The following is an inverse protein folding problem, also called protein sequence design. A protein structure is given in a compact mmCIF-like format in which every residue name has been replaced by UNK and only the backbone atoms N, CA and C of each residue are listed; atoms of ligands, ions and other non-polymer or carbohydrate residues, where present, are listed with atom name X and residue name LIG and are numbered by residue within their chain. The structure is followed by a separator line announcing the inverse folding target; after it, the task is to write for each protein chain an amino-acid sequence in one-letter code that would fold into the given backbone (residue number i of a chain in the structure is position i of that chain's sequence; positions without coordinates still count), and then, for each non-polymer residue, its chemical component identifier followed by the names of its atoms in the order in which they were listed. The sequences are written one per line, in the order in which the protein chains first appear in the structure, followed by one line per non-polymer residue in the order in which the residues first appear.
data_IF_177316903931
#
_entry.id   IF_177316903931
#
_cell.length_a   1.000
_cell.length_b   1.000
_cell.length_c   1.000
_cell.angle_alpha   90.00
_cell.angle_beta   90.00
_cell.angle_gamma   90.00
#
_symmetry.space_group_name_H-M   'P 1'
#
loop_
_entity.id
_entity.type
_entity.pdbx_description
1 polymer ?
#
# COMPACT_ATOMS: atom_id res chain seq x y z
N UNK A 1 35.88 10.20 -24.55
CA UNK A 1 36.77 11.44 -23.87
C UNK A 1 37.36 12.18 -24.23
N UNK A 2 37.65 13.70 -24.73
CA UNK A 2 38.00 14.40 -25.40
C UNK A 2 38.72 15.86 -24.34
N UNK A 3 39.72 16.38 -24.86
CA UNK A 3 40.22 17.69 -24.34
C UNK A 3 40.35 18.90 -25.81
N UNK A 4 39.55 19.82 -25.54
CA UNK A 4 39.78 20.87 -26.58
C UNK A 4 39.99 22.34 -25.82
N UNK A 5 40.76 23.08 -26.34
CA UNK A 5 41.32 24.18 -26.56
C UNK A 5 40.26 25.28 -27.51
N UNK A 6 39.25 26.20 -26.66
CA UNK A 6 38.07 26.55 -27.29
C UNK A 6 37.64 27.84 -26.43
N UNK A 7 36.79 29.11 -27.02
CA UNK A 7 36.70 29.96 -26.09
C UNK A 7 35.27 30.33 -26.87
N UNK A 8 34.24 30.90 -26.26
CA UNK A 8 33.08 31.12 -26.38
C UNK A 8 31.68 30.09 -26.51
N UNK A 9 30.48 30.26 -27.38
CA UNK A 9 29.91 28.82 -27.58
C UNK A 9 30.54 28.12 -28.79
N UNK A 10 30.74 26.54 -29.07
CA UNK A 10 31.08 25.94 -29.59
C UNK A 10 29.99 24.79 -30.04
N UNK A 11 30.39 24.03 -31.06
CA UNK A 11 29.23 22.80 -31.31
C UNK A 11 30.39 21.50 -31.35
N UNK A 12 29.84 20.58 -30.64
CA UNK A 12 30.87 19.57 -31.32
C UNK A 12 30.14 18.46 -31.67
N UNK A 13 29.83 17.56 -32.94
CA UNK A 13 29.35 17.08 -33.54
C UNK A 13 29.62 15.03 -33.55
N UNK A 14 28.41 14.40 -33.75
CA UNK A 14 28.88 12.98 -33.74
C UNK A 14 28.28 12.81 -35.25
N UNK A 15 28.81 11.86 -35.96
CA UNK A 15 28.47 11.50 -36.83
C UNK A 15 29.37 9.99 -37.33
N UNK A 16 28.88 9.15 -38.18
CA UNK A 16 28.96 7.94 -38.66
C UNK A 16 30.39 8.29 -39.71
N UNK A 17 30.77 7.36 -40.12
CA UNK A 17 32.48 7.44 -40.86
C UNK A 17 31.69 6.75 -42.28
N UNK A 18 32.81 7.18 -43.27
CA UNK A 18 32.27 6.81 -44.56
C UNK A 18 32.12 5.34 -44.78
N UNK A 19 32.51 4.55 -43.55
CA UNK A 19 32.35 2.78 -43.96
C UNK A 19 31.46 2.13 -43.22
N UNK A 20 30.06 3.71 -43.10
CA UNK A 20 29.15 3.20 -42.32
C UNK A 20 28.15 2.90 -43.67
N UNK A 21 28.72 3.66 -45.06
CA UNK A 21 27.05 3.52 -45.86
C UNK A 21 27.29 2.35 -46.29
N UNK A 22 28.12 1.02 -46.48
CA UNK A 22 28.28 -0.39 -46.37
C UNK A 22 27.26 -0.89 -45.64
N UNK A 23 26.72 0.10 -44.25
CA UNK A 23 25.68 -0.99 -43.51
C UNK A 23 24.42 -0.47 -43.13
N UNK A 24 24.72 1.18 -43.58
CA UNK A 24 23.40 2.18 -43.14
C UNK A 24 21.97 1.75 -44.06
N UNK A 25 21.00 1.85 -43.72
CA UNK A 25 19.64 2.05 -44.83
C UNK A 25 20.51 3.20 -45.87
N UNK A 26 19.38 3.03 -46.76
CA UNK A 26 19.34 4.18 -47.66
C UNK A 26 18.85 5.32 -47.45
N UNK A 27 18.92 6.10 -47.54
CA UNK A 27 18.43 7.93 -46.79
C UNK A 27 18.78 7.70 -45.41
N UNK A 28 19.68 7.00 -45.04
CA UNK A 28 19.89 7.08 -42.97
C UNK A 28 21.09 8.64 -42.87
N UNK A 29 20.63 9.62 -42.15
CA UNK A 29 21.97 10.85 -42.24
C UNK A 29 23.22 10.42 -41.14
N UNK A 30 24.19 10.60 -41.83
CA UNK A 30 24.83 10.16 -41.43
C UNK A 30 26.00 10.97 -39.88
N UNK A 31 24.58 12.10 -39.94
CA UNK A 31 24.41 12.45 -38.20
C UNK A 31 24.55 12.22 -37.12
N UNK A 32 24.97 12.01 -35.86
CA UNK A 32 24.04 10.96 -34.68
C UNK A 32 23.92 12.44 -33.76
N UNK A 33 24.59 13.01 -33.58
CA UNK A 33 24.23 14.28 -32.18
C UNK A 33 24.61 15.57 -32.43
N UNK A 34 24.08 16.64 -32.33
CA UNK A 34 25.13 17.61 -32.06
C UNK A 34 24.84 18.27 -30.53
N UNK A 35 26.10 18.73 -30.18
CA UNK A 35 26.16 19.07 -28.87
C UNK A 35 26.94 20.05 -28.52
N UNK A 36 25.79 21.24 -28.49
CA UNK A 36 25.79 22.77 -28.26
C UNK A 36 26.77 23.04 -27.04
N UNK A 37 27.88 23.57 -26.62
CA UNK A 37 28.43 23.81 -25.38
C UNK A 37 28.74 25.20 -24.56
N UNK A 38 28.72 25.83 -24.02
CA UNK A 38 28.39 27.24 -23.91
C UNK A 38 29.64 27.34 -22.91
N UNK A 39 30.60 28.10 -23.12
CA UNK A 39 31.54 28.08 -22.79
C UNK A 39 32.29 29.66 -22.56
N UNK A 40 32.88 30.43 -21.38
CA UNK A 40 33.15 31.66 -20.84
C UNK A 40 33.75 32.56 -22.79
N UNK A 41 33.89 33.63 -22.86
CA UNK A 41 34.48 34.34 -24.34
C UNK A 41 36.06 34.50 -23.92
N UNK A 42 36.14 35.08 -22.71
CA UNK A 42 37.51 35.77 -22.62
C UNK A 42 38.75 35.23 -22.97
N UNK A 43 38.75 33.33 -22.85
CA UNK A 43 40.35 33.01 -23.11
C UNK A 43 40.14 31.62 -23.69
N UNK A 44 41.08 30.80 -24.30
CA UNK A 44 41.13 29.98 -24.67
C UNK A 44 41.21 28.72 -23.69
N UNK A 45 39.96 28.78 -23.04
CA UNK A 45 39.55 27.54 -21.88
C UNK A 45 39.83 26.19 -22.29
N UNK A 46 40.47 25.76 -21.37
CA UNK A 46 40.94 23.64 -21.38
C UNK A 46 39.74 22.99 -21.73
N UNK A 47 38.86 22.89 -22.55
CA UNK A 47 37.64 22.07 -22.03
C UNK A 47 37.68 20.75 -22.13
N UNK A 48 37.46 19.59 -20.99
CA UNK A 48 37.08 18.12 -21.12
C UNK A 48 36.00 17.79 -21.64
N UNK A 49 35.55 17.24 -22.61
CA UNK A 49 33.93 16.78 -23.15
C UNK A 49 33.86 15.56 -23.01
N UNK A 50 33.42 15.00 -22.27
CA UNK A 50 32.90 13.03 -21.62
C UNK A 50 31.69 12.80 -23.15
N UNK A 51 31.61 12.76 -24.06
CA UNK A 51 30.49 11.75 -24.74
C UNK A 51 30.52 10.15 -24.32
N UNK A 52 29.65 9.95 -24.35
CA UNK A 52 29.31 8.08 -24.21
C UNK A 52 28.57 7.83 -24.94
N UNK A 53 28.43 6.32 -25.12
CA UNK A 53 26.70 5.61 -25.46
C UNK A 53 26.30 5.05 -24.25
N UNK A 54 25.10 5.65 -24.22
CA UNK A 54 24.25 5.13 -23.01
C UNK A 54 23.81 3.22 -23.63
N UNK A 55 23.16 3.03 -22.20
CA UNK A 55 22.63 1.17 -22.41
C UNK A 55 21.59 1.11 -23.63
N UNK A 56 21.10 2.00 -24.29
CA UNK A 56 19.93 2.06 -25.40
C UNK A 56 20.47 2.26 -26.69
N UNK A 57 22.31 2.47 -26.94
CA UNK A 57 23.24 2.85 -27.72
C UNK A 57 22.89 4.29 -27.86
N UNK A 58 22.59 5.12 -27.54
CA UNK A 58 22.03 6.56 -27.58
C UNK A 58 23.61 6.97 -27.63
N UNK A 59 24.27 8.22 -28.37
CA UNK A 59 25.20 8.72 -27.81
C UNK A 59 25.04 10.07 -27.26
N UNK A 60 25.51 10.23 -25.98
CA UNK A 60 25.25 11.32 -25.30
C UNK A 60 26.70 12.13 -24.61
N UNK A 61 26.57 13.36 -24.19
CA UNK A 61 27.55 13.95 -23.70
C UNK A 61 27.01 13.93 -21.65
N UNK A 62 28.08 13.18 -21.32
CA UNK A 62 27.80 13.20 -20.01
C UNK A 62 28.29 14.34 -19.03
N UNK A 63 29.22 14.92 -19.66
CA UNK A 63 29.90 16.55 -19.10
C UNK A 63 30.37 17.04 -20.13
N UNK A 64 30.30 18.58 -19.71
CA UNK A 64 31.36 19.31 -20.22
C UNK A 64 32.57 20.25 -19.43
N UNK A 65 33.74 19.83 -19.00
CA UNK A 65 34.14 20.71 -18.03
C UNK A 65 35.15 21.81 -18.40
N UNK A 66 35.44 22.60 -17.85
CA UNK A 66 36.59 23.94 -17.88
C UNK A 66 37.33 23.14 -17.37
N UNK A 67 38.97 23.64 -17.35
CA UNK A 67 39.96 23.25 -16.23
C UNK A 67 41.03 24.18 -16.06
N UNK A 68 41.42 24.88 -15.21
CA UNK A 68 41.93 26.14 -14.98
C UNK A 68 43.08 25.28 -14.15
N UNK A 69 44.39 25.94 -14.69
CA UNK A 69 45.35 25.52 -13.84
C UNK A 69 45.69 26.59 -12.94
N UNK A 70 45.56 26.54 -11.58
CA UNK A 70 46.01 27.92 -10.39
C UNK A 70 47.03 27.51 -9.99
N UNK A 71 47.91 28.86 -9.73
CA UNK A 71 49.15 28.69 -9.47
C UNK A 71 49.03 29.08 -8.11
N UNK A 72 49.49 27.97 -7.33
CA UNK A 72 49.53 29.04 -5.47
C UNK A 72 50.66 29.43 -5.32
N UNK A 73 50.33 30.93 -5.12
CA UNK A 73 51.46 31.81 -4.43
C UNK A 73 52.19 30.90 -3.24
N UNK A 74 53.10 31.40 -3.11
CA UNK A 74 53.96 30.82 -1.66
C UNK A 74 54.02 31.91 -0.38
N UNK A 75 53.36 31.81 0.79
CA UNK A 75 53.21 32.70 1.65
C UNK A 75 55.10 32.01 2.29
N UNK A 76 56.30 32.75 2.81
CA UNK A 76 57.13 32.51 3.13
C UNK A 76 56.82 32.16 4.84
N UNK A 77 57.48 30.80 5.04
CA UNK A 77 57.39 30.53 6.36
C UNK A 77 58.48 31.27 7.22
N UNK A 78 58.86 31.68 7.92
CA UNK A 78 59.53 32.52 9.39
C UNK A 78 59.94 30.76 10.02
N UNK A 79 61.42 30.00 10.17
CA UNK A 79 61.24 29.38 11.32
C UNK A 79 62.37 29.45 12.04
N UNK A 80 62.48 29.13 13.38
CA UNK A 80 63.55 29.87 14.37
C UNK A 80 63.62 28.07 15.14
N UNK A 81 64.77 28.06 14.88
CA UNK A 81 65.35 27.45 16.24
C UNK A 81 65.06 26.21 17.22
N UNK A 82 65.28 25.19 17.71
CA UNK A 82 66.52 24.35 17.69
C UNK A 82 66.12 22.83 19.03
N UNK A 83 67.01 22.15 18.94
CA UNK A 83 68.56 21.52 18.16
C UNK A 83 68.55 19.90 18.62
N UNK A 84 68.86 19.52 17.72
CA UNK A 84 70.57 18.37 18.72
C UNK A 84 70.70 17.78 17.77
N UNK A 85 72.27 17.52 17.11
CA UNK A 85 72.87 16.37 16.49
C UNK A 85 73.80 15.56 17.59
N UNK A 86 74.73 14.76 17.70
CA UNK A 86 75.38 14.52 16.05
C UNK A 86 75.10 12.74 15.95
N UNK A 87 75.69 11.94 14.97
CA UNK A 87 77.35 11.89 14.06
C UNK A 87 76.84 10.92 13.09
N UNK A 88 78.29 10.48 11.98
CA UNK A 88 79.25 11.81 11.51
C UNK A 88 79.15 11.84 10.21
N UNK A 89 80.67 11.90 9.78
CA UNK A 89 81.09 12.19 8.14
C UNK A 89 80.41 11.25 6.91
N UNK A 90 80.31 12.06 5.69
CA UNK A 90 81.49 12.50 5.08
C UNK A 90 80.70 12.89 3.69
N UNK A 91 80.87 14.11 2.56
CA UNK A 91 80.61 15.35 2.10
C UNK A 91 79.96 15.20 0.49
N UNK A 92 78.73 15.85 0.36
CA UNK A 92 78.85 16.65 -0.54
C UNK A 92 78.26 16.49 -1.85
N UNK A 93 76.40 16.47 -2.27
CA UNK A 93 75.82 16.58 -2.93
C UNK A 93 75.95 16.91 -4.32
N UNK A 94 74.86 16.16 -4.98
CA UNK A 94 74.27 17.12 -6.62
C UNK A 94 73.24 16.36 -6.08
N UNK A 95 71.95 17.61 -6.24
CA UNK A 95 70.57 17.44 -6.28
C UNK A 95 69.80 17.47 -7.53
N UNK A 96 68.62 16.54 -7.97
CA UNK A 96 67.83 16.40 -9.08
C UNK A 96 66.38 17.15 -7.79
N UNK A 97 65.90 17.93 -8.62
CA UNK A 97 64.73 19.11 -8.03
C UNK A 97 62.94 17.83 -8.16
N UNK A 98 62.70 18.01 -7.15
CA UNK A 98 61.10 17.16 -7.11
C UNK A 98 60.24 17.74 -7.29
N UNK A 99 59.71 17.43 -8.56
CA UNK A 99 58.73 18.12 -9.34
C UNK A 99 57.04 18.19 -8.68
N UNK A 100 56.80 19.67 -8.20
CA UNK A 100 55.61 20.55 -7.75
C UNK A 100 54.70 19.89 -8.03
N UNK A 101 53.23 19.41 -7.81
CA UNK A 101 52.37 18.95 -8.13
C UNK A 101 51.12 20.36 -8.11
N UNK A 102 50.70 20.52 -9.34
CA UNK A 102 49.73 21.76 -9.26
C UNK A 102 48.36 21.07 -9.19
N UNK A 103 47.59 22.11 -8.24
CA UNK A 103 45.94 22.37 -8.00
C UNK A 103 45.08 22.46 -9.63
N UNK A 104 44.21 21.88 -9.38
CA UNK A 104 43.16 21.82 -10.82
C UNK A 104 42.06 22.60 -10.63
N UNK A 105 41.36 23.57 -10.84
CA UNK A 105 39.86 23.73 -10.81
C UNK A 105 39.25 23.30 -12.18
N UNK A 106 38.08 22.68 -11.23
CA UNK A 106 37.01 21.79 -12.84
C UNK A 106 36.12 22.88 -12.68
N UNK A 107 35.07 23.58 -13.68
CA UNK A 107 33.77 24.04 -13.28
C UNK A 107 33.23 23.48 -14.89
N UNK A 108 31.83 23.21 -14.18
CA UNK A 108 30.72 22.00 -15.48
C UNK A 108 30.06 23.48 -16.05
N UNK A 109 30.24 23.03 -17.37
CA UNK A 109 29.78 24.05 -18.32
C UNK A 109 28.23 23.52 -19.03
N UNK A 110 27.55 24.42 -19.17
CA UNK A 110 26.38 24.26 -19.63
C UNK A 110 26.06 23.54 -21.24
N UNK A 111 25.95 22.41 -21.80
CA UNK A 111 25.59 21.99 -22.70
C UNK A 111 24.14 22.28 -23.59
N UNK A 112 23.65 21.97 -24.52
CA UNK A 112 22.59 21.44 -24.89
C UNK A 112 22.82 20.23 -26.33
N UNK A 113 22.41 19.07 -26.02
CA UNK A 113 22.32 18.33 -27.01
C UNK A 113 20.74 18.28 -28.05
N UNK A 114 21.33 18.39 -29.42
CA UNK A 114 20.44 18.18 -30.69
C UNK A 114 20.66 16.89 -31.43
N UNK A 115 19.44 16.28 -31.89
CA UNK A 115 19.66 15.04 -32.76
C UNK A 115 18.34 15.23 -33.42
N UNK A 116 18.77 14.59 -34.87
CA UNK A 116 17.50 14.74 -35.88
C UNK A 116 16.36 14.25 -35.90
N UNK A 117 16.26 13.40 -34.37
CA UNK A 117 14.93 12.73 -34.49
C UNK A 117 14.24 12.62 -32.76
N UNK A 118 15.12 14.22 -32.46
CA UNK A 118 14.30 15.02 -30.90
C UNK A 118 13.32 15.45 -31.06
N UNK A 119 12.14 15.04 -30.72
CA UNK A 119 11.01 16.18 -30.46
C UNK A 119 11.24 17.01 -29.73
N UNK A 120 11.39 18.21 -29.83
CA UNK A 120 10.91 19.21 -29.22
C UNK A 120 9.70 19.34 -27.70
N UNK A 121 9.82 19.91 -26.12
CA UNK A 121 9.03 19.24 -25.20
C UNK A 121 7.39 19.62 -25.65
N UNK A 122 7.79 21.28 -26.25
CA UNK A 122 6.16 21.46 -27.02
C UNK A 122 5.27 20.50 -28.34
N UNK A 123 6.38 19.84 -28.73
CA UNK A 123 5.64 18.82 -29.80
C UNK A 123 5.31 17.37 -28.54
N UNK A 124 6.16 17.39 -27.98
CA UNK A 124 5.61 16.21 -26.93
C UNK A 124 4.31 16.37 -26.04
N UNK A 125 4.53 17.39 -24.82
CA UNK A 125 3.19 17.98 -24.97
C UNK A 125 1.96 17.98 -25.51
N UNK A 126 2.04 18.67 -26.94
CA UNK A 126 0.77 18.52 -27.85
C UNK A 126 0.32 17.31 -27.64
N UNK A 127 1.01 15.69 -28.48
CA UNK A 127 1.03 14.64 -28.82
C UNK A 127 0.36 13.79 -27.59
N UNK A 128 0.56 14.64 -26.35
CA UNK A 128 0.57 13.85 -25.04
C UNK A 128 -0.93 14.20 -24.35
N UNK A 129 -1.03 15.50 -25.18
CA UNK A 129 -2.82 16.42 -24.53
C UNK A 129 -3.45 15.45 -26.17
N UNK A 130 -3.15 15.17 -26.68
CA UNK A 130 -4.25 14.77 -27.78
C UNK A 130 -4.47 12.86 -27.40
N UNK A 131 -3.49 12.74 -27.03
CA UNK A 131 -3.72 10.94 -26.32
C UNK A 131 -4.07 10.85 -24.94
N UNK A 132 -4.17 12.29 -24.33
CA UNK A 132 -5.06 12.25 -23.23
C UNK A 132 -6.52 12.32 -23.58
N UNK A 133 -6.46 12.85 -24.56
CA UNK A 133 -8.08 13.12 -25.10
C UNK A 133 -8.41 11.73 -25.83
N UNK A 134 -8.24 11.45 -26.62
CA UNK A 134 -8.36 10.23 -27.01
C UNK A 134 -8.36 8.85 -26.14
N UNK A 135 -7.76 8.49 -24.96
CA UNK A 135 -8.09 7.78 -24.08
C UNK A 135 -9.16 8.10 -22.54
N UNK A 136 -9.51 9.65 -22.89
CA UNK A 136 -10.61 9.71 -22.10
C UNK A 136 -11.84 9.99 -22.76
N UNK A 137 -12.10 9.88 -24.19
CA UNK A 137 -13.21 9.19 -25.20
C UNK A 137 -13.33 8.04 -25.08
N UNK A 138 -12.11 7.30 -25.26
CA UNK A 138 -12.55 5.66 -24.54
C UNK A 138 -13.05 5.14 -23.89
N UNK A 139 -12.62 6.15 -22.69
CA UNK A 139 -12.71 5.82 -21.23
C UNK A 139 -14.45 6.39 -20.63
N UNK A 140 -14.98 7.31 -21.57
CA UNK A 140 -16.16 7.63 -21.29
C UNK A 140 -17.19 6.57 -21.99
N UNK A 141 -16.67 6.48 -23.46
CA UNK A 141 -17.57 5.40 -24.02
C UNK A 141 -17.93 3.77 -23.13
N UNK A 142 -16.39 3.34 -22.76
CA UNK A 142 -16.69 2.37 -22.08
C UNK A 142 -17.72 2.27 -20.94
N UNK A 143 -17.04 3.34 -19.81
CA UNK A 143 -17.87 3.54 -18.72
C UNK A 143 -19.67 4.11 -19.14
N UNK A 144 -19.95 4.37 -20.12
CA UNK A 144 -21.32 4.58 -20.37
C UNK A 144 -21.93 3.65 -21.09
N UNK A 145 -21.14 2.20 -21.66
CA UNK A 145 -21.45 0.86 -22.29
C UNK A 145 -21.80 -0.12 -20.88
N UNK A 146 -20.47 -0.03 -19.84
CA UNK A 146 -20.62 -0.55 -18.49
C UNK A 146 -21.82 -0.16 -17.68
N UNK A 147 -22.01 0.85 -18.22
CA UNK A 147 -23.27 0.97 -17.31
C UNK A 147 -24.91 1.57 -17.69
N UNK A 148 -24.46 1.02 -19.11
CA UNK A 148 -25.95 0.48 -19.88
C UNK A 148 -26.20 -0.86 -19.62
N UNK A 149 -24.76 -1.78 -19.28
CA UNK A 149 -25.51 -3.22 -19.24
C UNK A 149 -25.65 -3.48 -17.50
N UNK A 150 -25.00 -2.53 -16.73
CA UNK A 150 -25.28 -3.00 -15.59
C UNK A 150 -27.11 -2.58 -15.42
N UNK A 151 -27.90 -1.56 -15.85
CA UNK A 151 -29.35 -1.35 -16.17
C UNK A 151 -29.71 -2.63 -16.67
N UNK A 152 -29.26 -2.63 -17.99
CA UNK A 152 -29.87 -4.07 -18.63
C UNK A 152 -30.05 -5.31 -17.61
N UNK A 153 -28.49 -5.64 -17.15
CA UNK A 153 -28.95 -6.83 -16.09
C UNK A 153 -29.43 -7.15 -15.08
N UNK A 154 -29.54 -5.80 -14.46
CA UNK A 154 -30.33 -5.11 -13.15
C UNK A 154 -32.25 -5.32 -13.30
N UNK A 155 -32.04 -5.43 -14.82
CA UNK A 155 -33.83 -5.42 -15.31
C UNK A 155 -33.92 -6.66 -15.45
N UNK A 156 -33.22 -7.78 -16.14
CA UNK A 156 -33.04 -8.96 -16.39
C UNK A 156 -33.60 -9.70 -14.97
N UNK A 157 -32.33 -9.93 -14.10
CA UNK A 157 -32.39 -10.28 -12.87
C UNK A 157 -33.38 -10.43 -11.71
N UNK A 158 -34.54 -8.74 -11.81
CA UNK A 158 -35.27 -8.55 -11.01
C UNK A 158 -36.51 -9.09 -11.82
N UNK A 159 -36.77 -8.83 -12.93
CA UNK A 159 -37.80 -9.40 -13.84
C UNK A 159 -38.26 -10.88 -13.24
N UNK A 160 -37.32 -11.73 -13.19
CA UNK A 160 -37.30 -12.99 -12.94
C UNK A 160 -37.94 -13.15 -11.35
N UNK A 161 -36.87 -12.21 -10.43
CA UNK A 161 -36.97 -12.57 -9.36
C UNK A 161 -38.44 -12.08 -8.43
N UNK A 162 -39.37 -11.09 -8.96
CA UNK A 162 -39.97 -10.62 -8.53
C UNK A 162 -40.99 -11.35 -8.97
N UNK A 163 -41.12 -12.45 -9.63
CA UNK A 163 -42.50 -13.05 -9.84
C UNK A 163 -42.07 -14.25 -8.99
N UNK A 164 -40.86 -14.91 -8.81
CA UNK A 164 -40.47 -15.99 -8.03
C UNK A 164 -40.88 -16.16 -6.27
N UNK A 165 -41.59 -17.23 -5.97
CA UNK A 165 -42.38 -17.48 -4.31
C UNK A 165 -40.56 -17.53 -4.31
N UNK A 166 -39.56 -18.01 -4.55
CA UNK A 166 -38.17 -18.58 -4.23
C UNK A 166 -37.57 -17.35 -3.63
N UNK A 167 -37.79 -16.43 -4.56
CA UNK A 167 -37.34 -15.19 -4.48
C UNK A 167 -37.92 -13.80 -3.90
N UNK A 168 -38.20 -12.86 -5.07
CA UNK A 168 -38.69 -11.40 -3.72
C UNK A 168 -40.72 -11.55 -4.25
N UNK A 169 -41.07 -12.29 -4.73
CA UNK A 169 -42.93 -12.57 -4.68
C UNK A 169 -43.14 -12.38 -3.23
N UNK A 170 -42.40 -13.36 -1.85
CA UNK A 170 -43.26 -12.86 -0.67
C UNK A 170 -42.68 -11.68 -0.15
N UNK A 171 -42.10 -10.84 -0.58
CA UNK A 171 -40.99 -9.87 0.43
C UNK A 171 -41.89 -8.07 -0.16
N UNK A 172 -42.42 -8.21 -0.92
CA UNK A 172 -43.32 -6.87 -1.76
C UNK A 172 -44.93 -7.57 -1.69
N UNK A 173 -45.87 -6.06 -0.80
CA UNK A 173 -46.86 -5.98 -1.09
C UNK A 173 -47.41 -6.12 -3.22
N UNK A 174 -48.64 -6.64 -3.40
CA UNK A 174 -49.16 -6.55 -4.48
C UNK A 174 -49.11 -5.14 -5.10
N UNK A 175 -49.64 -4.22 -4.54
CA UNK A 175 -48.95 -2.30 -5.11
C UNK A 175 -46.96 -2.54 -5.35
N UNK A 176 -46.54 -2.55 -4.49
CA UNK A 176 -45.18 -2.71 -4.72
C UNK A 176 -44.70 -3.23 -5.63
N UNK A 177 -44.39 -4.78 -5.88
CA UNK A 177 -44.62 -5.67 -6.74
C UNK A 177 -44.99 -5.55 -8.66
N UNK A 178 -46.52 -4.96 -8.19
CA UNK A 178 -46.98 -4.09 -9.49
C UNK A 178 -46.28 -2.84 -10.42
N UNK A 179 -45.88 -1.82 -9.16
CA UNK A 179 -45.38 -1.04 -9.57
C UNK A 179 -44.06 -0.93 -10.25
N UNK A 180 -43.29 -1.75 -9.50
CA UNK A 180 -41.33 -2.52 -10.01
C UNK A 180 -42.08 -3.13 -10.97
N UNK A 181 -42.22 -3.98 -11.47
CA UNK A 181 -42.83 -4.42 -12.66
C UNK A 181 -43.25 -3.68 -13.67
N UNK A 182 -43.94 -2.68 -13.38
CA UNK A 182 -44.14 -1.63 -14.71
C UNK A 182 -43.20 -1.04 -14.56
N UNK A 183 -42.31 -0.01 -13.83
CA UNK A 183 -41.09 0.70 -13.90
C UNK A 183 -40.29 -0.86 -14.54
N UNK A 184 -39.56 -1.75 -14.54
CA UNK A 184 -38.96 -2.55 -15.20
C UNK A 184 -39.33 -2.78 -16.32
N UNK A 185 -40.30 -3.17 -16.65
CA UNK A 185 -41.28 -2.56 -18.47
C UNK A 185 -41.02 -1.55 -19.10
N UNK A 186 -40.82 -0.71 -18.12
CA UNK A 186 -40.99 0.80 -19.03
C UNK A 186 -39.49 0.58 -19.48
N UNK A 187 -38.55 0.53 -18.47
CA UNK A 187 -37.02 0.85 -18.96
C UNK A 187 -36.69 0.03 -19.55
N UNK A 188 -36.95 -1.75 -19.86
CA UNK A 188 -36.49 -2.50 -20.68
C UNK A 188 -36.88 -2.04 -21.94
N UNK A 189 -37.94 -1.61 -22.11
CA UNK A 189 -38.61 -0.50 -23.57
C UNK A 189 -37.81 0.47 -23.91
N UNK A 190 -37.19 1.14 -22.84
CA UNK A 190 -36.74 2.07 -23.37
C UNK A 190 -35.13 2.07 -23.52
N UNK A 191 -34.67 1.17 -22.84
CA UNK A 191 -33.18 0.30 -23.59
C UNK A 191 -33.25 0.41 -25.27
N UNK A 192 -34.53 -0.49 -25.47
CA UNK A 192 -34.34 -0.93 -27.07
C UNK A 192 -34.79 0.33 -27.97
N UNK A 193 -35.47 1.40 -27.14
CA UNK A 193 -35.92 2.46 -28.18
C UNK A 193 -35.03 4.26 -27.85
N UNK A 194 -35.44 4.82 -27.24
CA UNK A 194 -34.82 5.78 -27.28
C UNK A 194 -33.48 5.82 -26.24
N UNK A 195 -33.44 4.81 -25.45
CA UNK A 195 -32.24 4.54 -24.99
C UNK A 195 -30.98 3.91 -25.23
N UNK A 196 -30.39 3.83 -26.34
CA UNK A 196 -29.27 3.18 -26.90
C UNK A 196 -28.06 4.02 -26.96
N UNK A 197 -28.22 5.34 -27.18
CA UNK A 197 -26.97 6.69 -27.25
C UNK A 197 -27.17 7.75 -26.12
N UNK A 198 -28.26 6.66 -24.62
CA UNK A 198 -28.02 7.56 -23.36
C UNK A 198 -26.61 7.98 -23.00
N UNK A 199 -26.91 9.11 -22.49
CA UNK A 199 -25.77 9.30 -21.48
C UNK A 199 -25.35 8.80 -20.43
N UNK A 200 -24.20 8.30 -19.86
CA UNK A 200 -24.57 7.59 -18.69
C UNK A 200 -24.71 7.70 -17.42
N UNK A 201 -25.09 9.26 -17.33
CA UNK A 201 -26.26 10.03 -16.03
C UNK A 201 -27.59 9.67 -16.23
N UNK A 202 -27.89 9.78 -17.37
CA UNK A 202 -29.49 8.92 -17.71
C UNK A 202 -29.38 7.17 -17.39
N UNK A 203 -28.67 6.43 -17.59
CA UNK A 203 -28.32 4.75 -17.36
C UNK A 203 -28.39 4.68 -15.74
N UNK A 204 -27.69 5.77 -15.16
CA UNK A 204 -27.22 6.00 -13.82
C UNK A 204 -28.94 6.26 -12.78
N UNK A 205 -29.08 7.51 -13.53
CA UNK A 205 -30.54 8.23 -12.96
C UNK A 205 -31.95 6.90 -13.27
N UNK A 206 -31.91 6.08 -14.07
CA UNK A 206 -32.87 5.11 -14.29
C UNK A 206 -32.35 3.77 -13.44
N UNK A 207 -31.24 3.77 -13.39
CA UNK A 207 -30.86 2.47 -12.17
C UNK A 207 -31.13 2.58 -10.81
N UNK A 208 -30.70 3.86 -10.31
CA UNK A 208 -31.40 4.53 -9.30
C UNK A 208 -32.89 4.81 -8.79
N UNK A 209 -33.73 4.92 -9.51
CA UNK A 209 -34.93 4.92 -9.92
C UNK A 209 -35.91 3.11 -9.41
N UNK A 210 -35.12 2.45 -10.55
CA UNK A 210 -35.44 1.17 -10.09
C UNK A 210 -35.12 0.49 -8.50
N UNK A 211 -33.66 0.71 -8.52
CA UNK A 211 -33.16 0.75 -7.09
C UNK A 211 -33.89 0.57 -5.73
N UNK A 212 -34.85 2.55 -5.71
CA UNK A 212 -35.78 3.07 -4.61
C UNK A 212 -36.83 1.97 -4.95
N UNK A 213 -37.01 1.21 -5.53
CA UNK A 213 -38.31 0.04 -5.42
C UNK A 213 -37.81 -1.31 -5.35
N UNK A 214 -36.74 -1.65 -6.02
CA UNK A 214 -36.33 -3.20 -5.62
C UNK A 214 -35.51 -3.28 -4.16
N UNK A 215 -34.64 -2.33 -3.96
CA UNK A 215 -33.66 -2.51 -2.39
C UNK A 215 -34.62 -2.80 -1.05
N UNK A 216 -35.71 -2.32 -1.30
CA UNK A 216 -36.56 -2.75 0.27
C UNK A 216 -36.93 -4.05 -0.04
N UNK A 217 -37.09 -4.95 -0.94
CA UNK A 217 -38.02 -6.07 -1.07
C UNK A 217 -36.58 -6.75 -0.94
N UNK A 218 -35.47 -6.45 -1.43
CA UNK A 218 -34.19 -7.47 -1.44
C UNK A 218 -33.96 -7.51 -0.05
N UNK A 219 -33.60 -6.13 0.83
CA UNK A 219 -33.63 -6.26 2.24
C UNK A 219 -34.39 -6.72 3.13
N UNK A 220 -35.72 -7.04 2.74
CA UNK A 220 -36.58 -8.09 3.51
C UNK A 220 -35.94 -9.29 3.53
N UNK A 221 -36.21 -9.76 1.87
CA UNK A 221 -35.44 -11.01 1.69
C UNK A 221 -34.16 -11.34 2.23
N UNK A 222 -33.01 -10.31 1.91
CA UNK A 222 -32.10 -10.95 2.74
C UNK A 222 -31.50 -10.85 4.02
N UNK A 223 -32.75 -10.12 4.93
CA UNK A 223 -32.92 -9.97 6.47
C UNK A 223 -33.40 -11.57 6.84
N UNK A 224 -34.67 -11.44 6.18
CA UNK A 224 -34.88 -13.00 6.15
C UNK A 224 -34.11 -14.21 6.09
N UNK A 225 -33.48 -14.27 5.29
CA UNK A 225 -32.07 -15.70 5.01
C UNK A 225 -30.92 -15.44 6.11
N UNK A 226 -30.84 -14.09 6.61
CA UNK A 226 -29.76 -13.70 7.98
C UNK A 226 -30.34 -14.25 8.93
N UNK A 227 -31.41 -13.75 9.44
CA UNK A 227 -32.33 -13.60 10.90
C UNK A 227 -31.91 -15.07 11.18
N UNK A 228 -32.22 -16.10 10.89
CA UNK A 228 -32.63 -17.36 11.56
C UNK A 228 -30.87 -17.99 12.05
N UNK A 229 -29.78 -17.53 11.34
CA UNK A 229 -28.77 -17.80 11.64
C UNK A 229 -28.26 -17.03 12.73
N UNK A 230 -28.47 -15.26 12.73
CA UNK A 230 -27.99 -14.48 13.69
C UNK A 230 -28.86 -15.03 14.86
N UNK A 231 -29.80 -15.30 14.79
CA UNK A 231 -30.55 -15.66 16.28
C UNK A 231 -29.88 -17.28 16.84
N UNK A 232 -29.51 -18.12 16.06
CA UNK A 232 -28.90 -18.98 16.65
C UNK A 232 -27.51 -18.81 17.28
N UNK A 233 -26.83 -18.31 16.76
CA UNK A 233 -25.32 -17.65 17.10
C UNK A 233 -25.37 -16.70 18.49
N UNK A 234 -27.08 -15.59 18.92
CA UNK A 234 -27.15 -15.34 20.17
C UNK A 234 -27.78 -16.63 20.71
N UNK A 235 -28.79 -17.06 20.54
CA UNK A 235 -28.78 -18.24 21.79
C UNK A 235 -27.83 -19.70 22.02
N UNK A 236 -26.80 -19.91 21.06
CA UNK A 236 -25.79 -20.43 21.72
C UNK A 236 -24.59 -19.78 22.27
N UNK A 237 -24.61 -18.48 22.05
CA UNK A 237 -23.91 -17.13 22.85
C UNK A 237 -24.44 -17.01 24.63
N UNK A 238 -25.52 -16.78 24.76
CA UNK A 238 -26.60 -16.62 25.75
C UNK A 238 -26.52 -17.94 26.59
N UNK A 239 -26.77 -19.11 26.14
CA UNK A 239 -26.81 -20.86 26.60
C UNK A 239 -25.21 -21.27 27.22
N UNK A 240 -24.11 -20.91 26.27
CA UNK A 240 -22.56 -21.19 26.97
C UNK A 240 -22.56 -20.16 28.06
N UNK A 241 -23.30 -18.64 27.94
CA UNK A 241 -22.79 -17.68 29.29
C UNK A 241 -23.72 -18.18 29.88
N UNK A 242 -24.97 -18.22 30.35
CA UNK A 242 -25.93 -19.35 31.42
C UNK A 242 -25.37 -20.53 32.04
N UNK A 243 -24.72 -21.26 31.35
CA UNK A 243 -24.43 -21.99 32.05
C UNK A 243 -22.92 -22.23 32.90
N UNK A 244 -22.06 -21.27 32.37
CA UNK A 244 -20.90 -20.29 32.65
C UNK A 244 -21.54 -19.89 33.90
N UNK A 245 -21.99 -19.23 34.02
CA UNK A 245 -22.57 -18.16 35.07
C UNK A 245 -23.45 -18.78 36.89
N UNK A 246 -23.75 -20.04 36.10
CA UNK A 246 -24.57 -21.17 36.89
C UNK A 246 -23.36 -22.28 37.24
N UNK A 247 -22.17 -22.44 36.67
CA UNK A 247 -21.29 -23.33 37.43
C UNK A 247 -20.18 -22.37 38.12
N UNK A 248 -20.68 -21.17 38.51
CA UNK A 248 -19.84 -20.10 39.12
C UNK A 248 -19.89 -20.81 40.87
N UNK A 249 -20.99 -21.22 41.00
CA UNK A 249 -21.58 -21.52 42.36
C UNK A 249 -21.04 -22.89 43.49
N UNK A 250 -19.99 -23.54 42.54
CA UNK A 250 -19.60 -25.05 42.95
C UNK A 250 -18.16 -25.74 42.08
N UNK A 251 -17.54 -24.49 41.55
CA UNK A 251 -15.75 -24.89 40.96
C UNK A 251 -15.00 -24.26 41.63
N UNK A 252 -13.70 -24.59 42.40
CA UNK A 252 -12.93 -23.59 43.06
C UNK A 252 -12.31 -23.06 42.33
N UNK A 253 -12.45 -23.27 40.70
CA UNK A 253 -11.44 -22.48 39.99
C UNK A 253 -11.98 -20.97 39.69
N UNK A 254 -13.17 -21.13 40.07
CA UNK A 254 -13.66 -19.34 39.97
C UNK A 254 -13.63 -18.83 40.76
N UNK A 255 -13.51 -19.23 42.60
CA UNK A 255 -13.16 -18.16 43.89
C UNK A 255 -12.90 -17.09 43.72
N UNK A 256 -12.00 -16.29 42.66
CA UNK A 256 -11.59 -15.02 42.60
C UNK A 256 -12.58 -13.82 41.34
N UNK A 257 -13.61 -14.60 41.14
CA UNK A 257 -14.77 -13.60 40.29
C UNK A 257 -15.66 -12.99 41.54
N UNK A 258 -15.44 -12.00 41.68
CA UNK A 258 -16.78 -11.70 42.39
C UNK A 258 -18.07 -11.59 42.34
N UNK A 259 -18.64 -11.62 43.81
CA UNK A 259 -20.51 -11.77 43.59
C UNK A 259 -20.91 -10.57 42.36
N UNK A 260 -20.75 -9.33 42.53
CA UNK A 260 -20.70 -8.28 41.36
C UNK A 260 -20.47 -8.95 40.35
N UNK A 261 -19.57 -9.25 39.41
CA UNK A 261 -19.10 -9.75 39.13
C UNK A 261 -19.82 -11.22 38.17
N UNK A 262 -20.10 -11.70 38.92
CA UNK A 262 -21.53 -13.06 38.75
C UNK A 262 -22.90 -12.71 38.23
N UNK A 263 -23.27 -11.58 39.44
CA UNK A 263 -24.40 -10.65 39.09
C UNK A 263 -24.75 -9.89 37.81
N UNK A 264 -23.57 -9.37 37.54
CA UNK A 264 -23.36 -8.52 36.37
C UNK A 264 -23.21 -9.53 35.38
N UNK A 265 -22.77 -11.15 35.06
CA UNK A 265 -22.77 -11.39 34.06
C UNK A 265 -24.46 -12.01 33.72
N UNK A 266 -24.98 -12.39 34.92
CA UNK A 266 -26.41 -12.80 35.40
C UNK A 266 -27.35 -11.93 34.47
N UNK A 267 -27.14 -10.95 34.97
CA UNK A 267 -28.13 -10.13 34.33
C UNK A 267 -28.37 -9.86 32.84
N UNK A 268 -26.94 -9.44 32.55
CA UNK A 268 -26.83 -8.99 31.34
C UNK A 268 -26.98 -10.16 29.74
N UNK A 269 -26.88 -11.52 30.22
CA UNK A 269 -27.26 -13.01 29.89
C UNK A 269 -29.03 -12.42 30.02
N UNK A 270 -29.34 -12.54 31.15
CA UNK A 270 -31.21 -12.08 31.03
C UNK A 270 -31.79 -11.15 30.31
N UNK A 271 -31.17 -9.99 30.74
CA UNK A 271 -31.62 -8.39 29.92
C UNK A 271 -31.11 -8.85 28.10
N UNK A 272 -30.07 -9.66 27.58
CA UNK A 272 -30.23 -9.55 25.99
C UNK A 272 -30.84 -10.90 25.73
N UNK A 273 -31.52 -12.19 27.12
CA UNK A 273 -32.35 -13.06 26.54
C UNK A 273 -33.83 -12.27 26.28
N UNK A 274 -34.21 -11.58 27.26
CA UNK A 274 -35.28 -10.77 27.46
C UNK A 274 -35.68 -10.36 25.93
N UNK A 275 -34.58 -9.84 25.20
CA UNK A 275 -34.61 -8.20 24.47
C UNK A 275 -34.69 -9.21 23.21
N UNK A 276 -33.90 -10.58 23.12
CA UNK A 276 -34.36 -11.47 21.86
C UNK A 276 -35.83 -11.80 21.98
N UNK A 277 -36.11 -12.54 22.68
CA UNK A 277 -37.72 -12.81 22.50
C UNK A 277 -38.70 -12.11 22.40
N UNK A 278 -38.62 -11.00 22.90
CA UNK A 278 -39.75 -9.63 22.72
C UNK A 278 -39.40 -9.40 21.48
N UNK A 279 -38.39 -9.23 20.73
CA UNK A 279 -38.19 -8.69 19.49
C UNK A 279 -38.70 -10.38 18.24
N UNK A 280 -38.32 -11.44 18.56
CA UNK A 280 -38.59 -12.47 18.05
C UNK A 280 -40.37 -12.27 17.68
N UNK A 281 -40.75 -12.38 18.89
CA UNK A 281 -41.91 -12.22 19.50
C UNK A 281 -42.73 -10.99 18.23
N UNK A 282 -42.25 -9.77 18.54
CA UNK A 282 -42.42 -8.55 16.94
C UNK A 282 -42.45 -9.20 16.14
N UNK A 283 -41.68 -9.72 15.78
CA UNK A 283 -40.85 -10.19 14.16
C UNK A 283 -41.69 -10.90 13.69
N UNK A 284 -42.24 -12.08 14.85
CA UNK A 284 -43.13 -13.05 14.56
C UNK A 284 -45.07 -12.96 13.56
N UNK A 285 -45.21 -11.31 14.33
CA UNK A 285 -46.44 -10.69 13.75
C UNK A 285 -46.35 -9.96 12.83
N UNK A 286 -45.27 -10.20 12.15
CA UNK A 286 -45.23 -8.74 10.90
C UNK A 286 -45.27 -10.04 9.56
N UNK A 287 -46.05 -9.64 8.36
CA UNK A 287 -45.31 -10.10 7.58
C UNK A 287 -44.03 -10.29 6.78
N UNK A 288 -43.60 -11.00 5.69
CA UNK A 288 -42.32 -10.82 5.04
C UNK A 288 -42.54 -9.76 4.12
N UNK A 289 -43.39 -9.18 3.65
CA UNK A 289 -43.79 -7.83 3.21
C UNK A 289 -43.68 -6.75 3.57
N UNK A 290 -43.44 -6.92 5.17
CA UNK A 290 -43.10 -5.41 5.90
C UNK A 290 -42.24 -5.36 6.66
N UNK A 291 -41.50 -4.12 6.62
CA UNK A 291 -39.96 -4.26 7.33
C UNK A 291 -39.60 -4.48 8.52
N UNK A 292 -38.53 -5.46 8.44
CA UNK A 292 -38.34 -6.17 9.91
C UNK A 292 -38.29 -5.36 11.18
N UNK A 293 -38.73 -5.85 12.66
CA UNK A 293 -39.14 -5.31 14.00
C UNK A 293 -37.28 -5.47 13.94
N UNK A 294 -36.72 -6.16 13.65
CA UNK A 294 -35.61 -6.14 14.16
C UNK A 294 -34.50 -6.70 12.83
N UNK A 295 -33.28 -6.42 13.07
CA UNK A 295 -32.12 -6.91 11.82
C UNK A 295 -31.13 -7.65 12.44
N UNK A 296 -30.55 -8.46 11.68
CA UNK A 296 -29.47 -9.47 11.73
C UNK A 296 -28.51 -8.57 12.12
N UNK A 297 -28.22 -7.72 11.92
CA UNK A 297 -26.82 -6.73 12.57
C UNK A 297 -27.18 -6.35 13.52
N UNK A 298 -28.40 -5.77 14.32
CA UNK A 298 -28.64 -5.25 15.81
C UNK A 298 -28.65 -6.82 16.63
N UNK A 299 -29.09 -7.72 16.19
CA UNK A 299 -28.88 -9.23 16.75
C UNK A 299 -27.52 -9.56 17.11
N UNK A 300 -26.82 -9.29 16.02
CA UNK A 300 -25.20 -9.32 16.11
C UNK A 300 -24.56 -8.45 17.25
N UNK A 301 -24.79 -7.49 17.06
CA UNK A 301 -24.52 -6.18 18.19
C UNK A 301 -24.60 -6.01 19.63
N UNK A 302 -26.08 -7.22 19.84
CA UNK A 302 -26.45 -7.41 20.66
C UNK A 302 -25.49 -8.77 21.50
N UNK A 303 -25.03 -9.99 20.50
CA UNK A 303 -23.80 -10.92 20.86
C UNK A 303 -23.21 -10.31 20.97
N UNK A 304 -22.85 -9.42 20.25
CA UNK A 304 -21.46 -8.68 20.60
C UNK A 304 -21.05 -8.10 21.75
N UNK A 305 -22.64 -7.15 22.42
CA UNK A 305 -22.42 -6.56 24.02
C UNK A 305 -22.09 -7.63 24.82
N UNK A 306 -23.16 -8.54 24.78
CA UNK A 306 -23.05 -9.76 25.49
C UNK A 306 -21.70 -10.13 25.75
N UNK A 307 -21.16 -10.85 24.55
CA UNK A 307 -19.66 -11.66 25.04
C UNK A 307 -18.77 -10.41 24.90
N UNK A 308 -18.67 -8.97 24.95
CA UNK A 308 -17.57 -7.95 25.61
C UNK A 308 -18.13 -7.87 27.12
N UNK A 309 -19.37 -8.08 27.35
CA UNK A 309 -19.34 -7.89 29.23
C UNK A 309 -19.30 -9.02 29.36
N UNK A 310 -19.56 -10.68 29.16
CA UNK A 310 -19.35 -11.69 29.84
C UNK A 310 -17.68 -12.43 29.75
N UNK A 311 -17.28 -12.11 28.45
CA UNK A 311 -16.12 -12.82 28.27
C UNK A 311 -14.95 -12.56 29.45
N UNK A 312 -14.55 -11.30 29.03
CA UNK A 312 -13.32 -10.73 30.08
C UNK A 312 -13.49 -11.22 31.59
N UNK A 313 -15.10 -11.60 32.24
CA UNK A 313 -15.33 -11.73 33.34
C UNK A 313 -14.66 -13.16 33.64
N UNK A 314 -15.42 -14.23 32.26
CA UNK A 314 -15.41 -15.35 32.11
C UNK A 314 -13.48 -16.40 32.03
N UNK A 315 -13.02 -15.17 31.64
CA UNK A 315 -11.92 -15.25 31.34
C UNK A 315 -10.53 -14.70 32.46
N UNK A 316 -10.77 -13.81 33.62
CA UNK A 316 -10.41 -13.34 34.24
C UNK A 316 -9.35 -14.23 35.57
N UNK A 317 -8.00 -14.21 35.23
CA UNK A 317 -7.22 -15.24 35.38
C UNK A 317 -7.50 -14.91 37.17
N UNK A 318 -6.78 -16.15 37.90
CA UNK A 318 -6.64 -16.39 39.09
C UNK A 318 -5.61 -15.70 39.95
N UNK A 319 -5.50 -14.75 40.51
CA UNK A 319 -4.91 -14.08 41.63
C UNK A 319 -3.54 -15.13 42.20
N UNK A 320 -2.06 -14.72 41.84
CA UNK A 320 -1.32 -15.39 42.24
C UNK A 320 -0.98 -15.58 43.47
N UNK A 321 -1.19 -16.47 44.40
CA UNK A 321 -0.95 -16.76 46.02
C UNK A 321 0.13 -15.83 46.46
N UNK A 322 -0.47 -14.80 47.21
CA UNK A 322 0.84 -13.66 48.08
C UNK A 322 2.04 -14.85 48.35
N UNK A 323 2.83 -14.30 48.17
CA UNK A 323 4.23 -15.28 49.23
C UNK A 323 4.03 -14.93 50.39
N UNK A 324 3.61 -16.10 51.40
CA UNK A 324 3.52 -16.59 52.94
C UNK A 324 4.88 -15.52 53.20
N UNK A 325 4.89 -14.48 54.33
CA UNK A 325 6.28 -13.67 54.98
C UNK A 325 6.76 -15.25 55.67
N UNK A 326 7.99 -15.64 55.57
CA UNK A 326 8.77 -16.74 55.82
C UNK A 326 9.09 -16.05 57.12
N UNK A 327 8.78 -16.47 58.44
CA UNK A 327 9.32 -15.89 59.69
C UNK A 327 10.91 -16.15 59.56
N UNK A 328 12.04 -15.35 60.00
CA UNK A 328 13.31 -15.13 60.00
C UNK A 328 14.02 -16.20 60.69
N UNK A 329 14.76 -17.15 59.78
CA UNK A 329 15.52 -18.33 60.45
C UNK A 329 16.66 -18.45 61.90
N UNK A 330 16.62 -18.92 62.69
CA UNK A 330 16.74 -18.88 63.84
C UNK A 330 18.60 -19.95 63.46
N UNK A 331 19.33 -19.42 64.50
CA UNK A 331 20.95 -19.23 63.59
C UNK A 331 21.37 -20.75 64.15
N UNK A 332 22.50 -21.39 63.15
CA UNK A 332 23.58 -21.87 63.81
C UNK A 332 23.52 -23.15 62.78
N UNK A 333 24.62 -24.19 62.24
CA UNK A 333 25.78 -23.59 61.91
C UNK A 333 26.78 -22.91 60.74
N UNK A 334 28.16 -22.31 60.65
CA UNK A 334 28.74 -22.86 59.74
C UNK A 334 29.59 -23.83 59.75
N UNK A 335 30.64 -24.33 58.74
CA UNK A 335 31.54 -24.72 57.94
C UNK A 335 31.65 -24.74 56.67
N UNK A 336 32.10 -23.38 56.44
CA UNK A 336 33.68 -23.34 55.87
C UNK A 336 33.78 -23.81 53.93
N UNK A 337 34.06 -22.70 53.65
CA UNK A 337 34.28 -22.74 52.06
C UNK A 337 35.62 -22.60 52.15
N UNK A 338 36.19 -22.90 50.65
CA UNK A 338 36.75 -21.85 49.43
C UNK A 338 36.55 -22.25 47.78
N UNK A 339 36.30 -21.03 47.85
CA UNK A 339 35.95 -20.48 46.97
C UNK A 339 37.52 -20.15 45.74
N UNK A 340 37.37 -19.18 44.42
CA UNK A 340 36.41 -19.30 43.35
C UNK A 340 37.63 -20.20 42.27
N UNK A 341 36.89 -20.18 40.93
CA UNK A 341 37.67 -19.79 39.46
C UNK A 341 35.75 -19.76 39.08
N UNK A 342 35.72 -18.50 38.27
CA UNK A 342 36.21 -17.55 36.69
C UNK A 342 36.12 -18.53 35.83
N UNK A 343 35.10 -18.31 34.99
CA UNK A 343 34.59 -17.07 34.50
C UNK A 343 33.32 -17.30 33.50
N UNK A 344 32.71 -16.52 33.43
CA UNK A 344 31.07 -16.22 32.82
C UNK A 344 32.15 -15.19 31.61
N UNK A 345 31.30 -14.99 30.42
CA UNK A 345 30.34 -14.29 29.72
C UNK A 345 29.36 -15.72 28.93
N UNK A 346 27.63 -14.91 28.37
CA UNK A 346 27.33 -14.64 27.37
C UNK A 346 27.05 -15.66 26.47
N UNK A 347 25.56 -16.27 25.81
CA UNK A 347 24.79 -15.49 25.34
C UNK A 347 25.19 -15.79 23.99
N UNK A 348 25.41 -16.85 23.63
CA UNK A 348 24.76 -17.10 22.02
C UNK A 348 23.08 -17.09 21.26
N UNK A 349 22.64 -16.03 20.38
CA UNK A 349 21.38 -15.85 20.11
C UNK A 349 21.20 -15.28 18.98
N UNK A 350 21.46 -15.72 17.93
CA UNK A 350 20.50 -15.33 16.51
C UNK A 350 20.75 -16.78 15.37
N UNK A 351 19.67 -16.65 15.06
CA UNK A 351 19.37 -17.58 13.80
C UNK A 351 17.77 -17.59 13.55
N UNK A 352 17.16 -16.91 12.98
CA UNK A 352 16.30 -17.10 12.27
C UNK A 352 15.99 -18.24 11.00
N UNK A 353 15.20 -19.13 10.90
CA UNK A 353 14.89 -19.72 9.64
C UNK A 353 13.47 -19.59 9.03
N UNK A 354 13.26 -19.61 7.63
CA UNK A 354 12.34 -18.92 7.12
C UNK A 354 11.84 -20.71 6.70
N UNK A 355 10.43 -20.83 6.15
CA UNK A 355 10.08 -21.97 5.68
C UNK A 355 9.90 -21.69 4.20
N UNK A 356 10.04 -22.87 3.40
CA UNK A 356 10.08 -23.97 2.16
C UNK A 356 9.76 -25.14 2.21
N UNK A 357 9.34 -25.26 0.89
CA UNK A 357 7.62 -25.81 1.03
C UNK A 357 7.23 -27.32 0.73
N UNK A 358 6.14 -27.40 0.76
CA UNK A 358 5.50 -29.22 0.49
C UNK A 358 5.13 -29.16 -0.53
N UNK A 359 5.79 -29.97 -1.30
CA UNK A 359 5.50 -30.83 -2.51
C UNK A 359 4.07 -31.71 -2.24
N UNK A 360 3.86 -31.82 -3.81
CA UNK A 360 2.32 -32.31 -4.14
C UNK A 360 2.51 -33.85 -4.90
N UNK A 361 1.96 -34.93 -4.49
CA UNK A 361 1.81 -36.28 -5.14
C UNK A 361 0.32 -35.96 -5.95
N UNK A 362 0.53 -36.55 -6.97
CA UNK A 362 -0.94 -36.91 -7.63
C UNK A 362 -2.21 -38.33 -7.17
N UNK A 363 -2.66 -37.90 -7.42
CA UNK A 363 -4.02 -39.44 -7.19
C UNK A 363 -4.57 -40.11 -8.77
N UNK A 364 -4.18 -40.96 -9.10
CA UNK A 364 -5.00 -42.10 -10.38
C UNK A 364 -6.17 -41.18 -10.73
#
# INVERSE_FOLDING_TARGET
RVTLRRAGEFVVTASYDDSAKNHNFPGSSQEIASFHIKAPAENKNKIRVNVKQDVHGVVTLSSAQMIEEVAEEEEPKTEATEAKAPEGEDAKTEEAPAEKKKKMKKTNLEFRISRPLDWVKSEIDKETEAEVHMANADRIVRETSDKRNELESYIYDLRDKITSDSQLAPYGTDEEKAAFTTALETNENWLYEDGFDATKSVYAEKLDSLKRLGDPMEFRQGENTKRPNAVAVLQRTVEKYKTWTNSLAGDDKFDHITEEERQQSHAKCDEVSSWMYDMLDKQGSLGSNVDPAVTSDQINDKTKSLSATVSPIMHKPVPKPKPVPVPPPEEAKKEEDPAPMETEPESGGDASSAPEPMDTQPVD
#
